data_IF_162488607951
#
_entry.id   IF_162488607951
#
_cell.length_a   1.000
_cell.length_b   1.000
_cell.length_c   1.000
_cell.angle_alpha   90.00
_cell.angle_beta   90.00
_cell.angle_gamma   90.00
#
_symmetry.space_group_name_H-M   'P 1'
#
loop_
_entity.id
_entity.type
_entity.pdbx_description
1 polymer ?
#
# COMPACT_ATOMS: atom_id res chain seq x y z
N UNK A 1 -38.55 -19.55 83.71
CA UNK A 1 -39.11 -19.94 83.05
C UNK A 1 -39.96 -19.61 82.03
N UNK A 2 -39.29 -18.70 80.88
CA UNK A 2 -40.14 -18.14 80.27
C UNK A 2 -39.23 -17.79 79.00
N UNK A 3 -40.23 -18.33 77.82
CA UNK A 3 -39.26 -17.56 76.46
C UNK A 3 -38.18 -18.24 76.00
N UNK A 4 -37.65 -18.44 74.57
CA UNK A 4 -37.23 -17.91 74.05
C UNK A 4 -37.83 -18.96 72.36
N UNK A 5 -38.51 -18.65 71.41
CA UNK A 5 -38.85 -19.29 70.00
C UNK A 5 -37.71 -18.57 69.36
N UNK A 6 -36.86 -19.87 68.75
CA UNK A 6 -35.74 -19.46 67.73
C UNK A 6 -36.35 -19.73 66.63
N UNK A 7 -36.47 -19.10 65.73
CA UNK A 7 -37.10 -18.90 64.00
C UNK A 7 -36.18 -18.90 63.15
N UNK A 8 -35.70 -20.15 61.83
CA UNK A 8 -34.72 -20.01 61.87
C UNK A 8 -34.77 -18.91 60.37
N UNK A 9 -34.45 -17.84 60.16
CA UNK A 9 -34.43 -17.37 59.29
C UNK A 9 -33.64 -18.17 57.93
N UNK A 10 -34.07 -18.16 56.96
CA UNK A 10 -33.36 -18.43 55.34
C UNK A 10 -33.06 -17.04 54.86
N UNK A 11 -31.30 -17.03 54.55
CA UNK A 11 -31.48 -15.84 53.96
C UNK A 11 -31.12 -15.83 52.78
N UNK A 12 -31.61 -15.59 52.00
CA UNK A 12 -31.81 -15.52 50.47
C UNK A 12 -30.49 -14.81 49.95
N UNK A 13 -29.35 -15.15 49.97
CA UNK A 13 -28.39 -14.55 49.07
C UNK A 13 -28.84 -14.33 47.58
N UNK A 14 -29.24 -13.05 47.28
CA UNK A 14 -29.75 -12.51 46.68
C UNK A 14 -28.49 -12.24 45.77
N UNK A 15 -27.71 -13.28 45.05
CA UNK A 15 -26.99 -12.88 43.48
C UNK A 15 -27.12 -11.76 42.68
N UNK A 16 -26.17 -10.79 42.86
CA UNK A 16 -26.46 -9.04 42.04
C UNK A 16 -25.62 -10.25 40.96
N UNK A 17 -26.56 -10.20 39.50
CA UNK A 17 -26.11 -10.73 38.48
C UNK A 17 -25.31 -9.04 38.19
N UNK A 18 -24.11 -8.94 38.21
CA UNK A 18 -23.39 -7.86 37.19
C UNK A 18 -23.61 -8.42 35.87
N UNK A 19 -24.79 -7.85 35.81
CA UNK A 19 -24.63 -7.59 33.77
C UNK A 19 -23.54 -7.33 33.35
N UNK A 20 -23.14 -7.68 32.59
CA UNK A 20 -21.39 -7.05 31.49
C UNK A 20 -22.58 -5.92 30.97
N UNK A 21 -22.49 -4.81 31.01
CA UNK A 21 -22.89 -3.45 30.02
C UNK A 21 -22.05 -3.95 28.30
N UNK A 22 -22.80 -4.89 28.06
CA UNK A 22 -22.67 -5.02 26.22
C UNK A 22 -22.32 -3.00 25.88
N UNK A 23 -21.59 -3.48 25.95
CA UNK A 23 -20.53 -2.43 25.28
C UNK A 23 -20.55 -2.81 23.55
N UNK A 24 -21.36 -3.65 23.04
CA UNK A 24 -21.39 -3.79 22.18
C UNK A 24 -22.34 -2.88 20.70
N UNK A 25 -21.95 -1.33 21.20
CA UNK A 25 -22.84 -0.38 19.98
C UNK A 25 -21.86 -0.90 18.94
N UNK A 26 -22.79 -1.45 17.98
CA UNK A 26 -22.42 -1.69 16.61
C UNK A 26 -22.48 -0.34 16.06
N UNK A 27 -20.81 0.17 16.49
CA UNK A 27 -20.71 1.58 15.73
C UNK A 27 -20.68 1.07 13.74
N UNK A 28 -22.28 1.40 13.57
CA UNK A 28 -21.92 1.18 12.08
C UNK A 28 -21.44 2.02 11.20
N UNK A 29 -20.19 1.60 10.50
CA UNK A 29 -19.37 2.52 10.24
C UNK A 29 -19.56 3.84 9.47
N UNK A 30 -20.05 4.83 9.58
CA UNK A 30 -20.19 5.93 8.71
C UNK A 30 -19.31 5.48 7.49
N UNK A 31 -20.28 5.56 6.54
CA UNK A 31 -19.92 5.95 5.03
C UNK A 31 -18.93 7.14 4.19
N UNK A 32 -19.21 8.20 5.40
CA UNK A 32 -18.29 9.82 5.29
C UNK A 32 -19.54 10.28 4.36
N UNK A 33 -19.09 10.98 3.35
CA UNK A 33 -19.46 12.09 2.17
C UNK A 33 -18.58 11.49 1.11
N UNK A 34 -17.36 11.01 1.13
CA UNK A 34 -16.79 10.88 -0.06
C UNK A 34 -17.24 9.67 -1.45
N UNK A 35 -16.71 9.60 -2.49
CA UNK A 35 -16.68 8.40 -3.48
C UNK A 35 -17.86 7.25 -3.12
N UNK A 36 -17.15 6.69 -2.36
CA UNK A 36 -17.91 5.96 -1.86
C UNK A 36 -19.49 5.69 -1.25
N UNK A 37 -19.79 6.92 -0.78
CA UNK A 37 -21.34 7.20 -0.24
C UNK A 37 -22.26 8.16 -1.64
N UNK A 38 -21.16 8.51 -2.38
CA UNK A 38 -21.69 9.31 -3.30
C UNK A 38 -21.95 8.53 -4.60
N UNK A 39 -20.79 8.10 -5.17
CA UNK A 39 -20.31 7.02 -6.37
C UNK A 39 -20.01 8.02 -7.07
N UNK A 40 -19.41 9.32 -6.88
CA UNK A 40 -19.06 10.27 -7.79
C UNK A 40 -17.69 10.07 -7.48
N UNK A 41 -17.17 9.97 -8.31
CA UNK A 41 -15.52 10.20 -8.58
C UNK A 41 -15.17 11.39 -9.23
N UNK A 42 -14.07 12.29 -8.43
CA UNK A 42 -13.64 14.06 -9.41
C UNK A 42 -12.27 13.18 -10.68
N UNK A 43 -13.19 13.97 -11.41
CA UNK A 43 -12.28 13.92 -13.00
C UNK A 43 -11.28 15.33 -12.15
N UNK A 44 -10.19 15.55 -11.94
CA UNK A 44 -9.69 16.93 -11.25
C UNK A 44 -9.21 17.87 -12.51
N UNK A 45 -8.47 17.10 -13.90
CA UNK A 45 -8.68 17.75 -15.06
C UNK A 45 -9.93 18.17 -15.41
N UNK A 46 -10.93 17.81 -15.69
CA UNK A 46 -12.41 18.07 -15.96
C UNK A 46 -12.29 19.71 -14.81
N UNK A 47 -12.48 19.64 -13.47
CA UNK A 47 -12.97 19.91 -12.63
C UNK A 47 -12.15 21.77 -12.70
N UNK A 48 -10.82 21.22 -13.32
CA UNK A 48 -10.09 22.69 -12.01
C UNK A 48 -9.02 23.16 -13.76
N UNK A 49 -8.79 22.34 -14.57
CA UNK A 49 -8.02 22.39 -16.01
C UNK A 49 -8.51 22.33 -17.39
N UNK A 50 -10.53 22.37 -17.35
CA UNK A 50 -11.24 22.61 -18.05
C UNK A 50 -11.01 21.36 -19.47
N UNK A 51 -10.68 20.37 -19.02
CA UNK A 51 -10.22 19.55 -19.92
C UNK A 51 -11.80 18.58 -19.61
N UNK A 52 -11.89 17.59 -20.67
CA UNK A 52 -12.88 17.13 -20.90
C UNK A 52 -12.97 15.51 -20.47
N UNK A 53 -13.77 14.48 -20.12
CA UNK A 53 -13.48 13.13 -19.41
C UNK A 53 -13.21 12.32 -20.66
N UNK A 54 -13.33 12.69 -21.90
CA UNK A 54 -13.12 11.45 -22.82
C UNK A 54 -10.89 11.83 -23.05
N UNK A 55 -11.09 13.03 -22.83
CA UNK A 55 -9.74 13.18 -23.01
C UNK A 55 -8.41 12.69 -21.91
N UNK A 56 -9.24 12.76 -20.39
CA UNK A 56 -8.77 12.17 -19.45
C UNK A 56 -8.55 10.64 -19.46
N UNK A 57 -9.47 9.75 -20.33
CA UNK A 57 -9.44 8.69 -20.87
C UNK A 57 -8.41 8.29 -21.63
N UNK A 58 -8.44 9.42 -22.87
CA UNK A 58 -7.48 9.08 -24.17
C UNK A 58 -6.07 9.43 -23.45
N UNK A 59 -5.55 9.97 -21.93
CA UNK A 59 -4.52 9.85 -21.64
C UNK A 59 -4.25 8.97 -20.87
N UNK A 60 -4.72 8.25 -20.17
CA UNK A 60 -4.53 6.88 -18.89
C UNK A 60 -4.79 5.75 -20.31
N UNK A 61 -5.27 6.10 -21.59
CA UNK A 61 -5.53 4.84 -22.19
C UNK A 61 -3.97 4.95 -22.85
N UNK A 62 -3.02 5.57 -23.16
CA UNK A 62 -2.62 6.02 -23.75
C UNK A 62 -1.07 5.69 -22.77
N UNK A 63 -1.54 5.88 -21.59
CA UNK A 63 -0.09 5.50 -20.45
C UNK A 63 -0.18 4.30 -20.48
N UNK A 64 -1.06 3.44 -20.12
CA UNK A 64 -1.18 2.17 -20.13
C UNK A 64 -0.63 1.43 -21.19
N UNK A 65 -1.35 1.25 -22.45
CA UNK A 65 -0.33 1.09 -23.91
C UNK A 65 0.86 1.27 -23.57
N UNK A 66 1.90 2.57 -22.84
CA UNK A 66 2.98 2.60 -23.54
C UNK A 66 3.61 1.51 -22.58
N UNK A 67 3.23 1.48 -21.03
CA UNK A 67 3.99 0.89 -20.22
C UNK A 67 3.92 -0.72 -20.27
N UNK A 68 2.51 -1.30 -20.69
CA UNK A 68 2.41 -2.09 -21.43
C UNK A 68 2.33 -3.01 -22.21
N UNK A 69 2.13 -2.58 -23.44
CA UNK A 69 2.39 -2.76 -24.69
C UNK A 69 3.42 -2.19 -25.55
N UNK A 70 3.82 -0.88 -25.00
CA UNK A 70 4.60 -0.11 -25.86
C UNK A 70 6.34 -1.01 -26.19
N UNK A 71 7.08 -0.13 -26.46
CA UNK A 71 8.66 -0.45 -26.82
C UNK A 71 9.01 -1.24 -25.92
N UNK A 72 9.77 -2.59 -25.82
CA UNK A 72 10.08 -3.32 -24.51
C UNK A 72 11.67 -2.55 -24.03
N UNK A 73 12.33 -2.10 -24.97
CA UNK A 73 13.81 -1.86 -24.67
C UNK A 73 13.44 -0.03 -23.48
N UNK A 74 12.88 1.06 -24.02
CA UNK A 74 12.27 2.47 -23.69
C UNK A 74 11.35 2.74 -22.67
N UNK A 75 10.10 1.85 -23.38
CA UNK A 75 8.70 2.45 -22.44
C UNK A 75 8.42 1.12 -21.48
N UNK A 76 8.16 0.14 -22.15
CA UNK A 76 7.27 -1.22 -21.35
C UNK A 76 7.52 -1.45 -20.06
N UNK A 77 7.20 -1.64 -19.36
CA UNK A 77 7.45 -2.39 -18.16
C UNK A 77 6.38 -3.71 -17.89
N UNK A 78 5.47 -3.67 -18.38
CA UNK A 78 5.39 -5.34 -18.33
C UNK A 78 5.47 -6.27 -19.35
N UNK A 79 5.53 -7.63 -18.75
CA UNK A 79 6.60 -8.37 -19.95
C UNK A 79 6.29 -9.47 -19.60
N UNK A 80 5.02 -10.44 -20.79
CA UNK A 80 4.87 -11.46 -20.99
C UNK A 80 6.29 -12.49 -21.07
N UNK A 81 6.19 -13.26 -20.36
CA UNK A 81 7.39 -14.46 -20.42
C UNK A 81 7.00 -15.84 -20.27
N UNK A 82 5.86 -16.08 -21.24
CA UNK A 82 5.60 -17.78 -21.50
C UNK A 82 4.31 -17.80 -20.70
N UNK A 83 4.02 -19.30 -20.06
CA UNK A 83 2.69 -19.71 -19.78
C UNK A 83 3.41 -20.99 -18.63
N UNK A 84 2.15 -21.11 -17.99
CA UNK A 84 2.37 -22.58 -16.88
C UNK A 84 1.19 -22.77 -17.02
N UNK A 85 0.93 -24.32 -15.69
CA UNK A 85 -0.55 -24.41 -16.17
C UNK A 85 -1.57 -23.63 -15.85
N UNK A 86 -1.72 -22.77 -14.60
CA UNK A 86 -2.43 -21.38 -14.99
C UNK A 86 -2.54 -20.95 -15.63
N UNK A 87 -1.69 -20.71 -17.06
CA UNK A 87 -2.23 -20.10 -18.30
C UNK A 87 -0.59 -18.68 -17.89
N UNK A 88 -0.90 -17.95 -19.16
CA UNK A 88 0.04 -16.78 -19.10
C UNK A 88 1.13 -16.24 -17.88
N UNK A 89 2.43 -16.04 -18.27
CA UNK A 89 3.32 -15.27 -17.11
C UNK A 89 3.75 -14.09 -17.83
N UNK A 90 3.72 -12.74 -16.46
CA UNK A 90 3.84 -12.08 -16.87
C UNK A 90 4.98 -11.06 -15.85
N UNK A 91 5.77 -10.33 -15.92
CA UNK A 91 5.75 -9.35 -14.84
C UNK A 91 5.85 -8.20 -14.98
N UNK A 92 5.83 -7.34 -14.11
CA UNK A 92 6.26 -6.11 -13.82
C UNK A 92 7.68 -5.36 -13.43
N UNK A 93 8.66 -4.79 -14.28
CA UNK A 93 10.34 -5.07 -13.55
C UNK A 93 10.38 -3.76 -13.59
N UNK A 94 11.88 -3.71 -12.62
CA UNK A 94 12.31 -2.17 -12.26
C UNK A 94 13.80 -2.12 -13.12
N UNK A 95 13.52 -1.66 -14.30
CA UNK A 95 14.02 -1.67 -15.16
C UNK A 95 15.72 -1.25 -15.19
N UNK A 96 15.89 -0.13 -14.23
CA UNK A 96 17.31 0.40 -13.35
C UNK A 96 17.82 -0.69 -12.70
N UNK A 97 17.07 -1.77 -11.56
CA UNK A 97 17.28 -2.46 -11.17
C UNK A 97 17.42 -3.90 -11.49
N UNK A 98 16.81 -4.00 -12.62
CA UNK A 98 16.79 -5.25 -13.13
C UNK A 98 16.47 -6.34 -12.53
N UNK A 99 15.17 -6.35 -11.72
CA UNK A 99 14.29 -7.12 -10.74
C UNK A 99 12.77 -6.69 -11.24
N UNK A 100 11.81 -7.66 -10.72
CA UNK A 100 10.67 -7.60 -10.29
C UNK A 100 10.34 -7.44 -9.08
N UNK A 101 9.35 -6.86 -8.36
CA UNK A 101 9.19 -6.10 -7.09
C UNK A 101 7.64 -6.56 -6.90
N UNK A 102 7.39 -6.86 -5.62
CA UNK A 102 5.96 -7.00 -5.20
C UNK A 102 5.46 -5.75 -5.24
N UNK A 103 5.73 -4.56 -4.86
CA UNK A 103 5.66 -3.55 -5.21
C UNK A 103 5.13 -3.30 -6.56
N UNK A 104 5.98 -2.96 -7.75
CA UNK A 104 5.67 -2.93 -9.17
C UNK A 104 4.02 -4.00 -9.86
N UNK A 105 4.37 -5.48 -9.02
CA UNK A 105 3.73 -6.57 -8.84
C UNK A 105 2.08 -5.88 -9.16
N UNK A 106 1.69 -5.56 -7.62
CA UNK A 106 1.01 -5.12 -6.68
C UNK A 106 0.31 -4.44 -7.65
N UNK A 107 0.86 -3.06 -8.14
CA UNK A 107 0.43 -1.51 -8.61
C UNK A 107 0.11 -2.27 -10.14
N UNK A 108 0.66 -3.06 -10.78
CA UNK A 108 0.54 -3.44 -11.95
C UNK A 108 -1.32 -4.35 -12.09
N UNK A 109 -1.19 -5.15 -11.07
CA UNK A 109 -2.51 -5.90 -10.71
C UNK A 109 -3.43 -4.47 -10.70
N UNK A 110 -3.38 -3.74 -9.59
CA UNK A 110 -4.05 -2.38 -9.21
C UNK A 110 -4.39 -1.42 -10.52
N UNK A 111 -3.47 -1.62 -11.82
CA UNK A 111 -3.81 -0.70 -12.68
C UNK A 111 -4.73 -1.54 -13.26
N UNK A 112 -4.36 -2.80 -14.11
CA UNK A 112 -4.97 -3.66 -15.09
C UNK A 112 -6.34 -3.79 -14.25
N UNK A 113 -6.80 -4.47 -13.00
CA UNK A 113 -8.19 -4.05 -12.28
C UNK A 113 -8.90 -2.91 -12.82
N UNK A 114 -8.17 -1.80 -12.27
CA UNK A 114 -9.18 -0.46 -12.93
C UNK A 114 -9.57 -0.29 -14.10
N UNK A 115 -8.69 -0.64 -14.56
CA UNK A 115 -9.11 -0.61 -16.43
C UNK A 115 -9.60 -1.50 -16.69
N UNK A 116 -10.19 -2.71 -16.32
CA UNK A 116 -10.46 -4.07 -17.09
C UNK A 116 -9.63 -4.88 -17.92
N UNK A 117 -8.60 -4.87 -17.81
CA UNK A 117 -7.57 -6.13 -17.88
C UNK A 117 -6.93 -6.84 -17.37
N UNK A 118 -8.38 -8.02 -17.81
CA UNK A 118 -8.13 -9.01 -16.88
C UNK A 118 -7.17 -10.58 -17.38
N UNK A 119 -6.72 -10.09 -18.41
CA UNK A 119 -5.39 -11.05 -19.25
C UNK A 119 -3.91 -10.55 -18.41
N UNK A 120 -4.07 -9.47 -18.60
CA UNK A 120 -2.43 -8.57 -17.82
C UNK A 120 -2.70 -8.86 -16.42
N UNK A 121 -3.79 -8.53 -15.83
CA UNK A 121 -4.32 -8.83 -14.38
C UNK A 121 -3.60 -10.64 -13.66
N UNK A 122 -4.52 -11.25 -15.20
CA UNK A 122 -4.29 -12.92 -13.89
C UNK A 122 -2.64 -13.23 -14.69
N UNK A 123 -2.39 -12.86 -15.46
CA UNK A 123 -0.82 -13.27 -15.94
C UNK A 123 0.28 -12.91 -14.70
N UNK A 124 -0.13 -11.18 -13.97
CA UNK A 124 1.07 -10.67 -13.42
C UNK A 124 0.65 -11.43 -11.74
N UNK A 125 -0.49 -11.93 -11.51
CA UNK A 125 -0.58 -12.84 -11.05
C UNK A 125 -0.07 -14.56 -10.37
N UNK A 126 -0.44 -14.72 -11.81
CA UNK A 126 0.39 -16.34 -11.82
C UNK A 126 1.75 -16.08 -11.63
N UNK A 127 2.35 -14.93 -11.99
CA UNK A 127 4.10 -14.61 -11.93
C UNK A 127 4.10 -14.68 -10.60
N UNK A 128 3.53 -13.88 -9.64
CA UNK A 128 3.57 -13.51 -8.50
C UNK A 128 3.47 -15.21 -7.50
N UNK A 129 2.39 -15.47 -7.86
CA UNK A 129 2.23 -17.06 -6.86
C UNK A 129 3.38 -18.08 -7.67
N UNK A 130 3.68 -18.39 -8.42
CA UNK A 130 4.52 -18.97 -9.05
C UNK A 130 5.87 -18.72 -8.38
N UNK A 131 6.90 -17.62 -8.70
CA UNK A 131 8.06 -17.32 -8.35
C UNK A 131 8.20 -16.47 -6.97
N UNK A 132 7.29 -15.68 -6.93
CA UNK A 132 7.43 -14.76 -5.42
C UNK A 132 7.07 -15.23 -4.07
N UNK A 133 5.71 -16.27 -4.49
CA UNK A 133 4.96 -16.79 -2.91
C UNK A 133 6.06 -17.86 -2.39
N UNK A 134 6.19 -17.65 -1.37
CA UNK A 134 7.45 -18.40 -0.26
C UNK A 134 6.38 -19.23 0.55
N UNK A 135 6.73 -20.91 0.09
CA UNK A 135 6.05 -22.10 0.14
C UNK A 135 6.85 -22.99 0.86
N UNK A 136 8.18 -22.73 1.32
CA UNK A 136 9.32 -23.59 2.18
C UNK A 136 8.99 -23.81 3.42
N UNK A 137 7.87 -24.42 4.53
CA UNK A 137 8.17 -24.36 5.40
C UNK A 137 9.00 -24.13 6.65
N UNK A 138 10.54 -24.15 6.38
CA UNK A 138 11.75 -23.62 6.84
C UNK A 138 12.03 -22.21 6.66
N UNK A 139 11.14 -21.54 5.60
CA UNK A 139 11.37 -20.34 5.41
C UNK A 139 10.72 -19.81 6.32
N UNK A 140 10.74 -18.62 7.97
CA UNK A 140 9.92 -17.97 8.67
C UNK A 140 9.01 -16.94 7.72
N UNK A 141 9.29 -16.65 7.16
CA UNK A 141 8.37 -16.17 6.03
C UNK A 141 7.50 -16.50 4.99
N UNK A 142 6.91 -17.91 5.13
CA UNK A 142 5.93 -18.92 4.69
C UNK A 142 4.88 -18.52 4.41
N UNK A 143 4.26 -18.49 3.22
CA UNK A 143 2.64 -17.91 3.13
C UNK A 143 3.32 -16.66 2.60
N UNK A 144 3.92 -15.56 2.59
CA UNK A 144 4.19 -14.43 2.45
C UNK A 144 4.94 -13.96 1.04
N UNK A 145 5.17 -13.11 -0.02
CA UNK A 145 5.58 -12.88 -1.01
C UNK A 145 6.92 -12.04 -1.01
N UNK A 146 8.53 -12.75 -1.67
CA UNK A 146 9.90 -12.34 -1.95
C UNK A 146 9.66 -11.22 -2.64
N UNK A 147 9.93 -10.07 -1.91
CA UNK A 147 9.51 -8.20 -2.26
C UNK A 147 10.40 -8.38 -3.50
N UNK A 148 11.65 -8.97 -4.28
CA UNK A 148 12.78 -9.07 -5.17
C UNK A 148 12.76 -10.20 -5.70
N UNK A 149 12.45 -10.80 -6.88
CA UNK A 149 13.24 -11.43 -7.81
C UNK A 149 13.99 -10.99 -8.91
N UNK A 150 14.49 -11.49 -9.78
CA UNK A 150 15.44 -11.53 -10.82
C UNK A 150 14.20 -11.81 -11.88
N UNK A 151 14.14 -11.16 -13.02
CA UNK A 151 13.21 -11.30 -14.21
C UNK A 151 13.09 -12.64 -14.76
N UNK A 152 14.23 -13.87 -14.11
CA UNK A 152 14.25 -15.20 -14.76
C UNK A 152 13.42 -16.00 -13.87
N UNK A 153 12.53 -15.51 -12.93
CA UNK A 153 12.17 -16.04 -11.74
C UNK A 153 13.58 -16.12 -10.49
N UNK A 154 14.16 -16.30 -10.46
CA UNK A 154 15.05 -16.87 -9.04
C UNK A 154 15.15 -15.32 -7.92
N UNK A 155 15.29 -15.93 -7.31
CA UNK A 155 15.22 -15.40 -5.36
C UNK A 155 16.02 -14.19 -5.64
N UNK A 156 15.93 -13.01 -5.65
CA UNK A 156 17.01 -11.52 -5.11
C UNK A 156 16.88 -11.11 -3.31
N UNK A 157 15.49 -11.87 -2.92
CA UNK A 157 15.53 -12.12 -1.17
C UNK A 157 14.37 -13.22 -0.77
N UNK A 158 14.53 -13.26 0.39
CA UNK A 158 13.75 -14.22 0.95
C UNK A 158 13.03 -13.89 1.97
N UNK A 159 12.63 -12.35 1.83
CA UNK A 159 12.08 -12.02 2.79
C UNK A 159 10.55 -11.18 2.23
N UNK A 160 9.44 -10.50 2.68
CA UNK A 160 8.64 -9.42 2.15
C UNK A 160 8.71 -8.38 2.34
N UNK A 161 7.81 -7.08 1.38
CA UNK A 161 7.96 -5.67 1.68
C UNK A 161 6.22 -5.66 2.24
N UNK A 162 5.62 -5.26 2.72
CA UNK A 162 3.95 -5.55 3.48
C UNK A 162 3.47 -4.59 2.31
N UNK A 163 3.72 -3.46 1.73
CA UNK A 163 2.91 -2.57 0.85
C UNK A 163 2.27 -3.37 -0.68
N UNK A 164 3.45 -4.44 -0.77
CA UNK A 164 3.22 -5.29 -1.72
C UNK A 164 1.85 -6.19 -1.23
N UNK A 165 1.65 -6.69 -0.56
CA UNK A 165 0.93 -8.10 0.20
C UNK A 165 -0.45 -6.61 0.23
N UNK A 166 -0.14 -5.33 0.63
CA UNK A 166 -1.57 -4.56 0.87
C UNK A 166 -2.44 -4.38 0.00
N UNK A 167 -1.29 -3.85 -1.19
CA UNK A 167 -1.63 -3.87 -2.67
C UNK A 167 -2.32 -4.90 -3.67
N UNK A 168 -1.90 -5.71 -2.99
CA UNK A 168 -2.50 -7.68 -3.81
C UNK A 168 -3.39 -8.10 -3.40
N UNK A 169 -3.72 -7.62 -2.10
CA UNK A 169 -5.15 -8.01 -1.36
C UNK A 169 -6.31 -7.40 -1.91
N UNK A 170 -6.79 -5.71 -2.10
CA UNK A 170 -6.78 -4.86 -2.76
C UNK A 170 -6.94 -4.88 -4.11
N UNK A 171 -5.81 -5.52 -4.80
CA UNK A 171 -6.45 -5.72 -5.67
C UNK A 171 -7.51 -7.21 -6.27
N UNK A 172 -7.03 -8.33 -5.41
CA UNK A 172 -7.62 -9.29 -5.78
C UNK A 172 -9.40 -9.32 -5.21
N UNK A 173 -9.57 -8.51 -3.70
CA UNK A 173 -10.78 -8.35 -4.07
C UNK A 173 -11.57 -7.35 -4.78
N UNK A 174 -10.91 -5.91 -5.44
CA UNK A 174 -11.43 -5.58 -6.59
C UNK A 174 -11.53 -6.63 -7.98
N UNK A 175 -11.13 -7.66 -8.03
CA UNK A 175 -10.99 -8.43 -8.98
C UNK A 175 -11.79 -9.69 -9.08
N UNK A 176 -12.43 -10.11 -7.49
CA UNK A 176 -13.24 -10.62 -7.25
C UNK A 176 -14.44 -9.93 -7.33
N UNK A 177 -14.80 -8.60 -7.51
CA UNK A 177 -15.82 -8.08 -7.09
C UNK A 177 -16.26 -7.78 -8.63
N UNK A 178 -15.28 -7.48 -9.50
CA UNK A 178 -15.07 -6.68 -11.07
C UNK A 178 -15.78 -8.31 -12.02
N UNK A 179 -14.88 -8.87 -11.79
CA UNK A 179 -14.81 -10.15 -12.84
C UNK A 179 -15.65 -11.37 -12.42
N UNK A 180 -15.84 -11.44 -10.74
CA UNK A 180 -16.17 -12.60 -10.41
C UNK A 180 -14.92 -13.58 -9.69
N UNK A 181 -15.22 -14.59 -9.40
CA UNK A 181 -14.34 -15.61 -8.38
C UNK A 181 -13.99 -17.02 -9.67
N UNK A 182 -12.51 -17.07 -10.49
CA UNK A 182 -13.05 -18.21 -10.73
C UNK A 182 -12.05 -19.31 -9.74
N UNK A 183 -11.06 -20.43 -9.78
CA UNK A 183 -10.96 -21.61 -9.35
C UNK A 183 -9.25 -21.43 -9.25
N UNK A 184 -8.77 -21.70 -7.69
CA UNK A 184 -7.03 -21.99 -7.49
C UNK A 184 -6.74 -20.67 -7.38
N UNK A 185 -5.55 -20.30 -8.12
CA UNK A 185 -5.09 -19.03 -7.94
C UNK A 185 -5.93 -17.96 -8.49
N UNK A 186 -6.97 -18.11 -9.29
CA UNK A 186 -7.93 -17.25 -9.38
C UNK A 186 -9.46 -17.32 -8.60
N UNK A 187 -9.43 -17.86 -7.74
CA UNK A 187 -10.37 -17.51 -6.46
C UNK A 187 -9.80 -16.53 -6.05
N UNK A 188 -9.89 -15.17 -6.37
CA UNK A 188 -9.40 -13.77 -6.19
C UNK A 188 -9.75 -13.62 -4.64
N UNK A 189 -10.96 -13.81 -4.21
CA UNK A 189 -11.77 -13.13 -2.80
C UNK A 189 -10.95 -14.33 -1.52
N UNK A 190 -10.82 -15.86 -1.98
CA UNK A 190 -10.21 -16.40 -1.17
C UNK A 190 -8.64 -16.47 -1.21
N UNK A 191 -8.16 -15.74 -2.51
CA UNK A 191 -6.39 -15.51 -2.52
C UNK A 191 -6.18 -14.15 -1.21
N UNK A 192 -7.22 -13.19 -1.46
CA UNK A 192 -7.59 -12.19 -0.92
C UNK A 192 -7.63 -12.39 1.01
N UNK A 193 -8.65 -12.71 0.99
CA UNK A 193 -8.76 -13.06 2.57
C UNK A 193 -7.65 -14.26 2.92
N UNK A 194 -7.13 -15.06 2.55
CA UNK A 194 -5.57 -15.67 2.51
C UNK A 194 -4.72 -14.94 3.36
N UNK A 195 -4.42 -14.02 1.91
CA UNK A 195 -3.28 -12.88 2.64
C UNK A 195 -3.31 -12.09 3.36
N UNK A 196 -4.77 -11.40 3.50
CA UNK A 196 -5.06 -10.24 4.77
C UNK A 196 -5.16 -11.00 5.79
N UNK A 197 -5.67 -12.57 6.18
CA UNK A 197 -5.55 -12.82 7.22
C UNK A 197 -4.19 -13.28 8.15
N UNK A 198 -2.90 -13.95 6.74
CA UNK A 198 -1.74 -14.10 7.63
C UNK A 198 -1.61 -12.63 7.46
N UNK A 199 -1.38 -11.24 6.99
CA UNK A 199 -0.83 -10.01 7.16
C UNK A 199 -0.92 -9.95 8.91
N UNK A 200 -2.13 -10.17 9.45
CA UNK A 200 -2.57 -10.27 10.68
C UNK A 200 -2.07 -10.91 11.58
N UNK A 201 -2.37 -12.07 11.09
CA UNK A 201 -2.04 -13.86 12.08
C UNK A 201 -0.67 -14.69 11.80
N UNK A 202 -0.01 -14.47 10.77
CA UNK A 202 1.64 -15.06 10.58
C UNK A 202 2.03 -15.26 12.02
N UNK A 203 2.08 -16.51 12.62
CA UNK A 203 2.34 -17.20 13.68
C UNK A 203 4.05 -16.85 13.32
N UNK A 204 4.59 -16.50 14.79
CA UNK A 204 5.63 -16.04 14.94
C UNK A 204 6.55 -17.00 14.98
N UNK A 205 7.57 -17.15 13.54
CA UNK A 205 8.59 -18.18 13.48
C UNK A 205 10.31 -17.38 13.58
N UNK A 206 10.49 -18.75 13.44
CA UNK A 206 11.92 -18.80 13.93
C UNK A 206 12.68 -19.55 13.04
N UNK A 207 13.91 -19.43 12.16
CA UNK A 207 14.77 -20.02 10.88
C UNK A 207 16.34 -19.46 10.64
N UNK A 208 17.25 -20.29 10.37
CA UNK A 208 18.26 -19.82 10.34
C UNK A 208 18.65 -20.42 8.92
N UNK A 209 19.06 -19.41 8.53
CA UNK A 209 19.41 -18.91 6.70
C UNK A 209 20.59 -20.84 6.62
N UNK A 210 20.61 -20.85 5.33
CA UNK A 210 20.40 -20.61 3.83
C UNK A 210 18.27 -20.63 3.89
N UNK A 211 17.91 -20.12 3.64
CA UNK A 211 16.23 -20.48 3.14
C UNK A 211 16.21 -20.27 1.99
N UNK A 212 15.11 -21.30 1.15
CA UNK A 212 14.41 -21.62 0.25
C UNK A 212 13.28 -20.59 -0.28
N UNK A 213 13.01 -20.36 -1.29
CA UNK A 213 11.49 -19.83 -1.35
C UNK A 213 10.17 -21.25 -1.44
N UNK A 214 11.01 -22.02 -2.19
CA UNK A 214 10.07 -23.40 -1.80
C UNK A 214 10.94 -24.66 -1.80
N UNK A 215 10.11 -25.96 -1.54
CA UNK A 215 10.86 -26.97 -0.65
C UNK A 215 11.30 -27.52 -1.61
N UNK A 216 12.52 -27.92 -1.82
CA UNK A 216 13.47 -28.37 -2.43
C UNK A 216 14.29 -27.97 -3.55
N UNK A 217 14.13 -26.71 -3.95
CA UNK A 217 14.58 -25.68 -4.29
C UNK A 217 16.27 -25.48 -3.86
N UNK A 218 16.98 -24.98 -4.34
CA UNK A 218 18.53 -24.27 -3.89
C UNK A 218 18.10 -23.29 -3.12
N UNK A 219 19.01 -22.91 -1.88
CA UNK A 219 18.46 -22.42 -0.99
C UNK A 219 18.95 -20.41 -1.62
N UNK A 220 18.47 -19.87 -1.12
CA UNK A 220 18.39 -18.38 -1.62
C UNK A 220 20.38 -17.87 -1.00
N UNK A 221 20.96 -17.38 -1.91
CA UNK A 221 22.25 -16.98 -2.22
C UNK A 221 21.92 -15.49 -2.11
N UNK A 222 22.03 -14.73 -0.59
CA UNK A 222 21.99 -13.30 -0.96
C UNK A 222 22.86 -12.46 -1.93
N UNK A 223 22.87 -11.46 -2.70
CA UNK A 223 23.39 -10.70 -3.44
C UNK A 223 24.79 -10.11 -2.45
N UNK A 224 26.26 -10.45 -2.97
CA UNK A 224 26.91 -9.63 -2.78
C UNK A 224 27.03 -8.51 -2.46
N UNK A 225 26.67 -7.52 -1.60
CA UNK A 225 26.64 -5.68 -1.88
C UNK A 225 28.37 -5.50 -1.89
N UNK A 226 29.18 -4.93 -2.28
CA UNK A 226 30.12 -4.14 -2.79
C UNK A 226 30.27 -3.64 -1.10
N UNK A 227 31.98 -4.29 -0.89
CA UNK A 227 32.00 -3.34 0.81
C UNK A 227 31.46 -3.49 2.26
N UNK A 228 29.98 -4.73 2.02
CA UNK A 228 29.65 -5.03 3.19
C UNK A 228 30.32 -6.53 3.52
N UNK A 229 30.61 -6.88 4.48
CA UNK A 229 30.90 -7.85 5.14
C UNK A 229 30.01 -9.06 4.68
N UNK A 230 30.30 -10.82 4.82
CA UNK A 230 29.46 -11.22 4.19
C UNK A 230 28.59 -12.01 5.25
N UNK A 231 27.21 -11.44 5.11
CA UNK A 231 25.64 -11.84 5.62
C UNK A 231 26.19 -13.27 6.61
N UNK A 232 26.10 -12.95 8.16
CA UNK A 232 26.19 -13.87 8.64
C UNK A 232 25.01 -14.55 8.78
N UNK A 233 25.19 -16.46 9.06
CA UNK A 233 23.75 -16.92 8.96
C UNK A 233 23.00 -16.67 10.17
N UNK A 234 22.21 -15.47 10.71
CA UNK A 234 22.06 -15.18 12.03
C UNK A 234 20.65 -15.49 12.06
N UNK A 235 19.76 -16.43 13.01
CA UNK A 235 18.42 -16.56 13.13
C UNK A 235 17.75 -15.39 12.76
N UNK A 236 16.73 -15.65 12.08
CA UNK A 236 15.91 -14.37 11.92
C UNK A 236 14.22 -14.59 12.35
N UNK A 237 13.60 -14.11 12.47
CA UNK A 237 11.85 -14.68 13.47
C UNK A 237 11.40 -13.42 12.61
N UNK A 238 10.30 -14.13 12.27
CA UNK A 238 9.45 -13.37 10.74
C UNK A 238 7.83 -13.93 11.87
N UNK A 239 7.08 -12.26 11.87
CA UNK A 239 5.56 -12.77 12.39
C UNK A 239 4.55 -11.85 11.12
N UNK A 240 3.26 -11.41 11.80
CA UNK A 240 1.89 -10.59 11.35
C UNK A 240 3.12 -9.34 10.55
N UNK A 241 2.61 -8.62 9.51
CA UNK A 241 2.60 -7.65 8.92
C UNK A 241 2.59 -6.32 10.11
N UNK A 242 1.74 -6.44 10.55
CA UNK A 242 1.11 -5.96 11.75
C UNK A 242 1.67 -5.65 12.91
N UNK A 243 1.37 -4.43 13.52
CA UNK A 243 1.84 -4.63 14.71
C UNK A 243 0.58 -4.60 15.83
N UNK A 244 -0.03 -5.28 16.10
CA UNK A 244 -1.27 -5.65 17.52
C UNK A 244 -1.35 -4.37 18.51
N UNK A 245 -0.27 -4.16 19.06
CA UNK A 245 -0.64 -2.56 19.77
C UNK A 245 -0.73 -1.41 19.18
N UNK A 246 0.24 -1.02 18.19
CA UNK A 246 0.03 0.24 17.73
C UNK A 246 -0.99 0.06 16.72
N UNK A 247 -1.55 -0.99 15.96
CA UNK A 247 -2.92 -1.16 15.03
C UNK A 247 -2.16 -0.47 13.69
N UNK A 248 -0.32 -0.53 13.30
CA UNK A 248 -0.22 -0.13 12.51
C UNK A 248 0.42 -1.14 11.30
N UNK A 249 0.73 -0.69 9.89
CA UNK A 249 1.74 -2.12 9.33
C UNK A 249 3.11 -1.30 9.74
N UNK A 250 3.83 -2.48 9.20
CA UNK A 250 5.18 -2.92 10.19
C UNK A 250 5.90 -2.30 8.25
N UNK A 251 7.30 -1.47 8.61
CA UNK A 251 8.16 -1.82 7.47
C UNK A 251 8.49 -2.87 7.09
N UNK A 252 9.00 -4.51 8.05
CA UNK A 252 8.94 -5.17 7.59
C UNK A 252 8.38 -6.47 8.52
N UNK A 253 8.19 -7.50 8.37
CA UNK A 253 7.29 -8.70 9.22
C UNK A 253 8.78 -8.90 10.54
N UNK A 254 9.68 -8.75 11.43
CA UNK A 254 10.57 -9.01 12.02
C UNK A 254 11.67 -8.75 12.80
N UNK A 255 11.92 -9.33 13.48
CA UNK A 255 13.22 -8.88 14.75
C UNK A 255 13.08 -7.41 15.44
N UNK A 256 13.77 -6.42 15.25
CA UNK A 256 13.88 -5.42 15.95
C UNK A 256 13.02 -4.11 15.08
N UNK A 257 12.76 -5.22 13.90
CA UNK A 257 11.53 -4.19 13.10
C UNK A 257 10.34 -3.94 12.96
N UNK A 258 10.28 -5.05 14.43
CA UNK A 258 8.33 -4.92 14.71
C UNK A 258 8.24 -3.38 15.63
N UNK A 259 9.49 -2.20 15.18
CA UNK A 259 9.10 -1.39 15.85
C UNK A 259 8.94 0.24 15.72
N UNK A 260 8.71 -0.40 14.24
CA UNK A 260 8.86 1.04 13.35
C UNK A 260 7.97 1.07 12.13
N UNK A 261 7.37 1.70 11.58
CA UNK A 261 6.39 1.52 10.06
C UNK A 261 7.16 2.83 9.02
N UNK A 262 6.68 2.91 7.57
CA UNK A 262 6.64 3.31 6.78
C UNK A 262 5.82 4.48 6.23
N UNK A 263 6.02 5.68 6.33
CA UNK A 263 4.31 6.40 6.27
C UNK A 263 3.75 6.30 5.12
N UNK A 264 4.43 5.68 3.70
CA UNK A 264 3.61 5.40 2.68
C UNK A 264 3.17 3.90 2.71
N UNK A 265 3.40 2.92 3.66
CA UNK A 265 2.55 1.90 3.34
C UNK A 265 1.09 2.25 4.20
N UNK A 266 1.14 3.34 5.01
CA UNK A 266 -0.44 3.15 5.53
C UNK A 266 -1.86 3.46 4.46
N UNK A 267 -2.41 2.92 4.91
CA UNK A 267 -3.35 2.62 3.57
C UNK A 267 -5.05 2.75 3.66
N UNK A 268 -4.79 3.93 4.90
CA UNK A 268 -6.62 4.09 5.27
C UNK A 268 -7.54 3.85 4.37
N UNK A 269 -7.55 4.00 3.12
CA UNK A 269 -8.46 3.73 2.02
C UNK A 269 -8.71 2.50 1.93
N UNK A 270 -8.04 1.49 2.35
CA UNK A 270 -8.04 0.04 1.81
C UNK A 270 -8.55 -0.63 3.29
N UNK A 271 -7.35 0.02 4.17
CA UNK A 271 -8.45 -0.61 5.43
C UNK A 271 -9.65 -0.44 5.71
N UNK A 272 -10.45 0.60 5.43
CA UNK A 272 -11.76 0.83 5.39
C UNK A 272 -12.83 -0.18 4.93
N UNK A 273 -12.50 -0.41 3.38
CA UNK A 273 -12.78 -1.59 2.83
C UNK A 273 -12.38 -2.95 3.42
N UNK A 274 -11.80 -3.42 3.96
CA UNK A 274 -11.08 -4.60 5.00
C UNK A 274 -11.89 -4.61 6.17
N UNK A 275 -12.27 -3.43 6.79
CA UNK A 275 -13.23 -3.60 7.83
C UNK A 275 -14.43 -3.81 7.22
N UNK A 276 -14.78 -4.01 6.14
CA UNK A 276 -16.01 -4.11 5.50
C UNK A 276 -16.33 -5.47 5.13
N UNK A 277 -15.34 -6.03 3.85
CA UNK A 277 -15.33 -7.22 3.17
C UNK A 277 -14.58 -8.53 3.80
N UNK A 278 -13.47 -8.29 4.29
CA UNK A 278 -12.00 -8.82 4.63
C UNK A 278 -13.16 -9.82 5.80
N UNK A 279 -12.06 -10.71 6.34
CA UNK A 279 -12.56 -12.50 7.29
C UNK A 279 -13.13 -11.36 8.60
N UNK A 280 -14.55 -12.11 8.84
CA UNK A 280 -15.45 -11.21 10.18
C UNK A 280 -14.30 -11.40 10.99
N UNK A 281 -13.69 -11.87 11.55
CA UNK A 281 -12.90 -11.85 13.09
C UNK A 281 -11.86 -10.61 12.94
N UNK A 282 -11.61 -10.03 11.58
CA UNK A 282 -10.61 -9.21 11.09
C UNK A 282 -11.16 -7.85 11.34
N UNK A 283 -12.25 -7.52 10.98
CA UNK A 283 -12.88 -6.63 10.65
C UNK A 283 -12.60 -4.76 11.44
N UNK A 284 -12.86 -5.47 12.94
CA UNK A 284 -12.74 -4.63 13.70
C UNK A 284 -11.22 -3.87 14.13
N UNK A 285 -10.25 -4.98 13.86
CA UNK A 285 -8.90 -4.79 13.84
C UNK A 285 -8.33 -3.67 12.30
N UNK A 286 -8.79 -3.94 11.57
CA UNK A 286 -8.89 -2.85 10.37
C UNK A 286 -9.26 -1.90 10.45
N UNK A 287 -10.57 -1.38 10.91
CA UNK A 287 -11.33 -0.52 11.46
C UNK A 287 -10.61 0.74 12.22
N UNK A 288 -9.69 -0.14 13.32
CA UNK A 288 -8.72 0.64 14.13
C UNK A 288 -7.66 1.22 13.60
N UNK A 289 -7.26 0.39 13.04
CA UNK A 289 -6.14 0.43 12.18
C UNK A 289 -6.25 2.00 11.02
N UNK A 290 -7.10 2.04 10.51
CA UNK A 290 -7.85 3.00 9.03
C UNK A 290 -7.66 4.47 10.28
N UNK A 291 -8.07 3.95 11.53
CA UNK A 291 -8.56 5.13 12.72
C UNK A 291 -6.99 5.38 13.10
N UNK A 292 -6.25 4.95 13.34
CA UNK A 292 -4.55 5.36 13.70
C UNK A 292 -3.59 5.62 12.58
N UNK A 293 -3.77 5.42 11.30
CA UNK A 293 -3.12 5.42 9.96
C UNK A 293 -3.45 6.94 9.69
N UNK A 294 -4.73 7.47 9.91
CA UNK A 294 -5.01 8.90 9.51
C UNK A 294 -4.85 9.66 11.12
N UNK A 295 -4.69 9.25 12.07
CA UNK A 295 -4.10 10.26 12.99
C UNK A 295 -2.53 10.23 12.72
N UNK A 296 -1.88 8.77 12.84
CA UNK A 296 -0.60 8.84 11.99
C UNK A 296 -0.05 9.77 11.04
N UNK A 297 -0.26 10.12 10.06
CA UNK A 297 0.15 11.18 8.43
C UNK A 297 0.27 12.95 9.23
N UNK A 298 -0.84 12.94 10.54
CA UNK A 298 -0.14 14.49 11.08
C UNK A 298 1.07 14.27 11.79
N UNK A 299 0.92 13.19 12.42
CA UNK A 299 2.18 12.81 13.38
C UNK A 299 3.91 12.49 12.77
N UNK A 300 3.70 11.83 10.85
CA UNK A 300 4.48 11.95 10.77
C UNK A 300 4.94 12.75 9.58
N UNK A 301 4.55 13.99 9.37
CA UNK A 301 4.84 14.86 8.61
C UNK A 301 5.43 16.40 9.15
N UNK A 302 6.31 17.17 8.63
CA UNK A 302 6.74 18.29 9.13
C UNK A 302 5.41 18.92 9.45
N UNK A 303 5.47 19.93 10.40
CA UNK A 303 4.19 20.85 10.19
C UNK A 303 4.29 22.58 9.57
N UNK A 304 5.37 22.48 8.78
CA UNK A 304 5.63 23.38 8.19
C UNK A 304 5.85 23.19 6.51
N UNK A 305 6.52 21.93 6.54
CA UNK A 305 6.81 21.26 4.82
C UNK A 305 5.47 20.66 4.38
N UNK A 306 4.91 19.51 5.15
CA UNK A 306 4.38 18.71 5.15
C UNK A 306 4.99 17.66 4.60
N UNK A 307 5.99 17.67 4.37
CA UNK A 307 6.92 16.26 4.19
C UNK A 307 7.12 15.08 5.09
N UNK A 308 6.59 14.03 4.85
CA UNK A 308 7.31 12.30 5.72
C UNK A 308 8.58 12.25 5.19
N UNK A 309 8.93 11.33 6.07
CA UNK A 309 10.40 10.35 5.85
C UNK A 309 9.71 9.16 5.26
N UNK A 310 11.00 8.26 4.56
CA UNK A 310 10.76 7.22 4.29
C UNK A 310 10.29 6.30 5.21
N UNK A 311 10.75 6.57 6.24
CA UNK A 311 10.47 5.32 7.93
C UNK A 311 10.69 6.23 8.76
N UNK A 312 9.77 6.09 9.56
CA UNK A 312 9.34 6.40 10.76
C UNK A 312 9.11 5.24 11.97
N UNK A 313 9.04 5.55 13.32
CA UNK A 313 9.01 5.23 14.58
C UNK A 313 7.45 5.22 14.25
N UNK A 314 6.63 4.88 15.51
CA UNK A 314 5.05 4.76 15.69
C UNK A 314 4.34 5.95 16.04
N UNK A 315 5.54 6.41 16.63
CA UNK A 315 4.74 7.64 17.27
C UNK A 315 4.99 9.03 16.08
N UNK A 316 5.47 8.88 14.54
CA UNK A 316 5.87 9.74 13.58
C UNK A 316 7.24 10.29 13.25
N UNK A 317 8.11 9.69 14.57
CA UNK A 317 9.48 10.68 14.58
C UNK A 317 10.16 9.88 13.44
N UNK A 318 11.13 9.83 12.54
CA UNK A 318 11.55 9.74 11.69
C UNK A 318 12.66 9.17 11.90
N UNK A 319 12.82 7.82 11.12
CA UNK A 319 13.77 6.35 11.61
C UNK A 319 15.21 6.28 10.71
N UNK A 320 16.38 6.70 11.61
CA UNK A 320 17.56 6.81 10.47
C UNK A 320 17.47 4.83 10.89
N UNK A 321 18.61 4.21 9.81
CA UNK A 321 18.73 3.19 9.69
C UNK A 321 20.20 2.87 8.78
N UNK A 322 20.40 1.63 7.82
CA UNK A 322 21.09 1.61 7.36
C UNK A 322 21.14 2.02 5.76
N UNK A 323 19.85 2.27 5.20
CA UNK A 323 19.23 3.27 4.81
C UNK A 323 19.36 4.86 4.60
N UNK A 324 20.51 4.98 4.57
CA UNK A 324 21.11 6.90 4.83
C UNK A 324 19.58 7.25 4.30
N UNK A 325 18.81 7.29 3.36
CA UNK A 325 17.65 7.97 2.96
C UNK A 325 16.59 7.80 4.21
N UNK A 326 16.44 6.99 5.02
CA UNK A 326 15.08 6.34 5.77
C UNK A 326 14.53 7.51 6.50
N UNK A 327 15.40 8.46 6.98
CA UNK A 327 15.12 9.47 8.09
C UNK A 327 14.64 10.66 6.77
N UNK A 328 14.48 11.07 5.88
CA UNK A 328 14.41 12.12 4.73
C UNK A 328 13.40 11.30 3.90
N UNK A 329 12.72 12.67 3.23
CA UNK A 329 11.95 12.85 2.15
C UNK A 329 12.29 12.41 0.89
N UNK A 330 12.38 10.70 0.51
CA UNK A 330 12.73 10.39 -0.13
C UNK A 330 11.50 9.75 -1.30
N UNK A 331 12.31 8.56 -1.77
CA UNK A 331 11.51 8.07 -2.46
C UNK A 331 10.86 7.11 -1.97
N UNK A 332 10.13 6.38 -0.99
CA UNK A 332 9.25 5.80 -0.77
C UNK A 332 8.23 6.96 -0.09
N UNK A 333 8.36 7.89 0.64
CA UNK A 333 7.63 9.17 1.03
C UNK A 333 7.07 9.66 0.35
N UNK A 334 7.44 9.61 -1.18
CA UNK A 334 6.15 10.39 -2.32
C UNK A 334 5.02 10.18 -2.45
N UNK A 335 4.61 9.13 -2.13
CA UNK A 335 3.20 7.69 -2.04
C UNK A 335 2.67 8.43 -0.64
N UNK A 336 3.16 9.52 0.63
CA UNK A 336 2.71 9.25 1.54
C UNK A 336 1.09 10.34 1.41
N UNK A 337 1.48 11.23 0.44
CA UNK A 337 0.49 12.50 0.09
C UNK A 337 -0.67 11.86 -0.90
N UNK A 338 -0.65 11.06 -1.65
CA UNK A 338 -1.30 10.21 -2.52
C UNK A 338 -2.32 9.90 -1.95
N UNK A 339 -1.97 8.91 -1.20
CA UNK A 339 -2.47 8.05 0.32
C UNK A 339 -3.08 8.98 0.96
N UNK A 340 -3.61 9.65 1.73
CA UNK A 340 -4.27 10.05 2.44
C UNK A 340 -5.37 10.76 1.32
N UNK A 341 -4.57 11.56 0.52
CA UNK A 341 -6.17 12.11 -0.58
C UNK A 341 -7.18 10.97 -1.25
N UNK A 342 -6.27 9.92 -1.82
CA UNK A 342 -7.17 9.05 -1.95
C UNK A 342 -8.42 8.69 -0.81
N UNK A 343 -7.70 8.61 0.83
CA UNK A 343 -8.51 8.24 1.90
C UNK A 343 -9.81 9.51 1.75
N UNK A 344 -9.30 10.53 1.57
CA UNK A 344 -10.53 11.81 1.61
C UNK A 344 -10.81 11.74 0.21
N UNK A 345 -10.56 11.31 -0.48
CA UNK A 345 -11.64 11.07 -2.25
C UNK A 345 -12.42 9.79 -1.41
N UNK A 346 -12.21 9.08 -1.24
CA UNK A 346 -13.14 7.99 -1.15
C UNK A 346 -14.07 8.09 0.05
N UNK A 347 -13.91 8.29 1.26
CA UNK A 347 -14.48 8.68 2.69
C UNK A 347 -14.80 9.87 2.72
N UNK A 348 -13.62 10.87 2.93
CA UNK A 348 -13.84 12.35 3.32
C UNK A 348 -14.78 12.24 5.06
N UNK A 349 -13.66 11.50 6.02
CA UNK A 349 -13.77 10.97 7.11
C UNK A 349 -12.82 11.74 7.90
N UNK A 350 -11.30 12.46 7.48
CA UNK A 350 -10.62 12.82 8.26
C UNK A 350 -10.32 14.61 7.89
N UNK A 351 -10.64 15.49 8.63
CA UNK A 351 -10.75 16.85 7.97
C UNK A 351 -9.12 17.22 8.19
N UNK A 352 -8.34 16.54 8.74
CA UNK A 352 -6.84 17.14 8.95
C UNK A 352 -6.19 16.58 7.39
N UNK A 353 -6.93 15.92 6.41
CA UNK A 353 -6.18 15.34 4.62
C UNK A 353 -6.21 16.52 4.05
N UNK A 354 -7.18 17.30 3.73
CA UNK A 354 -6.74 19.04 3.19
C UNK A 354 -5.95 19.52 3.84
N UNK A 355 -5.78 19.45 4.94
CA UNK A 355 -4.71 20.73 5.27
C UNK A 355 -3.11 20.20 5.12
N UNK A 356 -2.96 18.80 5.45
CA UNK A 356 -1.85 18.10 4.98
C UNK A 356 -1.59 18.51 3.62
N UNK A 357 -2.87 18.10 2.49
CA UNK A 357 -2.64 18.20 0.99
C UNK A 357 -2.21 19.78 1.02
N UNK A 358 -2.66 20.97 1.54
CA UNK A 358 -2.33 22.31 0.88
C UNK A 358 -1.11 22.48 1.52
N UNK A 359 0.13 22.20 2.84
CA UNK A 359 1.20 21.92 3.10
C UNK A 359 1.76 21.39 2.28
N UNK A 360 1.79 20.40 1.85
CA UNK A 360 2.70 19.75 0.98
C UNK A 360 2.70 20.41 -0.28
N UNK A 361 1.23 21.11 -0.99
CA UNK A 361 1.74 21.86 -2.13
C UNK A 361 2.46 23.21 -2.18
N UNK A 362 2.17 23.69 -1.31
CA UNK A 362 2.45 24.89 -0.66
C UNK A 362 4.31 25.03 -0.63
N UNK A 363 4.28 23.64 -0.15
CA UNK A 363 6.07 23.41 0.24
C UNK A 363 6.76 23.48 -1.06
N UNK A 364 6.16 22.63 -1.71
CA UNK A 364 6.93 22.14 -2.76
C UNK A 364 6.64 23.06 -4.06
N UNK A 365 5.79 24.03 -4.27
CA UNK A 365 5.70 24.94 -5.17
C UNK A 365 6.41 25.82 -4.93
N UNK A 366 7.14 26.17 -3.53
CA UNK A 366 7.48 27.55 -3.03
C UNK A 366 9.13 27.47 -3.47
N UNK A 367 9.54 25.90 -3.83
CA UNK A 367 10.57 25.38 -4.36
C UNK A 367 10.84 25.36 -5.85
N UNK A 368 9.67 25.66 -6.49
CA UNK A 368 9.65 26.23 -8.02
C UNK A 368 9.27 24.95 -8.41
N UNK A 369 7.54 24.83 -9.19
CA UNK A 369 7.53 24.05 -9.80
C UNK A 369 8.21 23.15 -10.72
N UNK A 370 9.52 23.71 -11.74
CA UNK A 370 10.33 23.48 -12.73
C UNK A 370 11.67 22.96 -11.96
N UNK A 371 11.70 23.38 -10.71
CA UNK A 371 13.18 23.15 -10.02
C UNK A 371 13.42 22.40 -8.42
N UNK A 372 11.88 21.95 -8.32
CA UNK A 372 11.99 21.07 -7.20
C UNK A 372 12.84 19.93 -7.60
N UNK A 373 13.46 19.89 -6.02
CA UNK A 373 14.46 18.71 -6.02
C UNK A 373 13.09 17.23 -5.89
N UNK A 374 13.73 15.98 -5.90
CA UNK A 374 13.11 14.90 -5.80
C UNK A 374 13.56 13.97 -4.22
N UNK A 375 14.11 14.91 -3.73
CA UNK A 375 14.51 14.50 -1.92
C UNK A 375 15.00 16.08 -1.74
N UNK A 376 14.45 15.46 -0.14
CA UNK A 376 14.64 17.03 0.60
C UNK A 376 14.98 16.33 2.49
N UNK A 377 15.64 16.88 3.23
CA UNK A 377 15.32 17.40 4.53
C UNK A 377 13.95 17.52 4.79
N UNK A 378 13.21 16.79 6.09
CA UNK A 378 12.28 17.43 6.42
C UNK A 378 11.70 18.59 6.48
N UNK A 379 12.38 19.42 7.20
CA UNK A 379 12.78 21.30 7.20
C UNK A 379 13.04 21.57 5.80
N UNK A 380 12.99 20.78 4.70
CA UNK A 380 12.82 21.79 3.32
C UNK A 380 14.38 21.83 2.30
N UNK A 381 15.39 20.86 3.08
CA UNK A 381 16.58 21.59 2.17
C UNK A 381 16.83 20.03 1.38
N UNK A 382 16.97 20.67 0.17
CA UNK A 382 17.17 19.92 -1.27
C UNK A 382 18.72 18.97 -0.76
N UNK A 383 18.18 17.72 -1.13
CA UNK A 383 19.03 16.77 -1.08
C UNK A 383 19.56 16.17 -2.53
N UNK A 384 18.89 16.74 -3.54
CA UNK A 384 19.08 15.87 -5.23
C UNK A 384 18.95 17.42 -5.89
N UNK A 385 19.37 17.10 -7.38
CA UNK A 385 18.91 18.03 -8.42
C UNK A 385 18.24 17.62 -9.34
N UNK A 386 18.13 16.16 -8.80
CA UNK A 386 16.74 15.46 -9.75
C UNK A 386 15.37 15.94 -9.40
N UNK A 387 14.50 16.31 -10.69
CA UNK A 387 13.21 16.63 -10.57
C UNK A 387 12.15 14.97 -11.53
N UNK A 388 11.82 14.31 -10.16
CA UNK A 388 10.75 12.54 -10.57
C UNK A 388 9.70 13.53 -11.27
N UNK A 389 9.27 12.88 -12.07
CA UNK A 389 7.96 12.79 -12.80
C UNK A 389 7.20 12.18 -11.59
N UNK A 390 7.45 11.38 -11.28
CA UNK A 390 6.27 10.11 -10.08
C UNK A 390 6.24 11.20 -8.94
N UNK A 391 7.05 12.10 -8.43
CA UNK A 391 7.24 12.32 -7.16
C UNK A 391 6.06 13.87 -7.40
N UNK A 392 6.43 14.54 -8.44
CA UNK A 392 5.08 15.04 -8.82
C UNK A 392 3.87 14.85 -9.28
N UNK A 393 3.40 13.36 -9.86
CA UNK A 393 2.27 13.00 -10.22
C UNK A 393 2.07 12.97 -8.87
N UNK A 394 2.15 12.03 -7.99
CA UNK A 394 1.60 12.03 -6.37
C UNK A 394 1.50 12.98 -5.59
N UNK A 395 2.21 14.22 -5.88
CA UNK A 395 1.92 15.89 -5.05
C UNK A 395 0.77 16.42 -5.86
N UNK A 396 0.18 15.79 -7.43
CA UNK A 396 -0.67 16.46 -8.10
C UNK A 396 -2.41 15.58 -7.23
N UNK A 397 -2.06 14.07 -7.30
CA UNK A 397 -2.68 13.27 -6.56
C UNK A 397 -3.03 13.97 -4.99
N UNK A 398 -2.27 14.93 -4.30
CA UNK A 398 -3.26 15.55 -3.05
C UNK A 398 -3.88 16.24 -3.48
N UNK A 399 -4.24 16.72 -4.82
CA UNK A 399 -4.99 17.93 -5.27
C UNK A 399 -6.52 16.96 -5.39
N UNK A 400 -6.94 15.67 -4.92
CA UNK A 400 -8.37 15.29 -4.62
C UNK A 400 -8.29 15.81 -2.90
N UNK A 401 -7.98 15.93 -2.16
CA UNK A 401 -8.06 16.85 -0.76
C UNK A 401 -7.66 17.77 -1.12
N UNK A 402 -6.87 18.73 -1.16
CA UNK A 402 -6.32 20.01 -1.60
C UNK A 402 -7.59 21.25 -1.45
N UNK A 403 -7.25 22.19 -0.94
CA UNK A 403 -7.75 22.84 -1.60
C UNK A 403 -7.78 23.51 -2.95
N UNK A 404 -9.30 23.69 -3.14
CA UNK A 404 -8.93 23.75 -5.33
C UNK A 404 -8.54 25.44 -5.23
N UNK A 405 -7.46 25.38 -6.21
CA UNK A 405 -6.74 26.90 -6.13
C UNK A 405 -5.50 26.55 -7.25
N UNK A 406 -4.89 28.06 -6.81
CA UNK A 406 -3.60 28.10 -7.93
C UNK A 406 -2.93 26.81 -7.52
N UNK A 407 -2.38 26.51 -6.63
CA UNK A 407 -1.64 25.10 -5.98
C UNK A 407 -1.63 24.31 -6.81
N UNK A 408 -2.99 23.74 -6.65
CA UNK A 408 -3.26 22.37 -7.02
C UNK A 408 -3.37 21.91 -8.34
N UNK A 409 -3.83 23.33 -9.02
CA UNK A 409 -4.02 23.87 -10.75
C UNK A 409 -2.60 23.80 -11.16
N UNK A 410 -1.41 23.79 -10.36
CA UNK A 410 -0.14 23.99 -11.26
C UNK A 410 0.58 22.25 -11.37
N UNK A 411 -0.05 21.77 -10.04
CA UNK A 411 0.76 20.23 -9.98
C UNK A 411 -0.20 18.95 -11.03
N UNK A 412 -1.57 20.01 -10.99
CA UNK A 412 -2.27 19.10 -12.20
C UNK A 412 -1.80 19.36 -13.63
N UNK A 413 -1.92 20.91 -13.99
CA UNK A 413 -1.07 20.98 -14.86
C UNK A 413 -0.13 20.13 -15.43
N UNK A 414 0.84 20.12 -14.41
CA UNK A 414 2.41 19.30 -14.37
C UNK A 414 1.80 18.08 -14.53
N UNK A 415 1.41 17.40 -14.23
CA UNK A 415 1.03 16.41 -14.86
C UNK A 415 0.62 15.76 -15.82
N UNK A 416 -0.81 16.61 -16.07
CA UNK A 416 -1.52 16.52 -17.45
C UNK A 416 -0.40 16.97 -18.52
N UNK A 417 0.31 17.97 -18.37
CA UNK A 417 1.72 18.28 -19.54
C UNK A 417 2.55 17.42 -19.55
N UNK A 418 2.74 16.37 -18.59
CA UNK A 418 4.34 15.47 -18.59
C UNK A 418 4.28 14.64 -19.46
N UNK A 419 5.13 13.73 -20.22
CA UNK A 419 5.01 12.71 -21.11
C UNK A 419 5.04 11.96 -20.15
N UNK A 420 4.28 10.25 -20.75
CA UNK A 420 4.24 9.02 -20.50
C UNK A 420 5.77 8.51 -19.80
N UNK A 421 6.44 8.66 -18.82
CA UNK A 421 7.73 8.05 -18.36
C UNK A 421 8.31 6.83 -18.91
N UNK A 422 9.83 7.18 -19.70
CA UNK A 422 10.42 6.61 -20.94
C UNK A 422 12.26 6.21 -20.29
N UNK A 423 13.15 5.51 -20.63
CA UNK A 423 14.02 5.33 -20.45
C UNK A 423 14.55 4.63 -19.09
N UNK A 424 15.33 4.79 -18.56
CA UNK A 424 16.17 3.88 -17.39
C UNK A 424 15.33 4.15 -16.00
N UNK A 425 15.01 5.30 -16.30
CA UNK A 425 14.21 5.75 -14.47
C UNK A 425 13.06 5.49 -14.81
N UNK A 426 12.58 4.89 -15.83
CA UNK A 426 10.38 5.07 -16.37
C UNK A 426 10.10 4.12 -15.04
N UNK A 427 10.74 3.03 -14.23
CA UNK A 427 9.54 2.19 -13.45
C UNK A 427 8.96 2.69 -12.28
N UNK A 428 9.71 3.43 -11.65
CA UNK A 428 8.86 4.12 -10.53
C UNK A 428 8.21 5.54 -10.61
N UNK A 429 8.84 5.80 -11.60
CA UNK A 429 7.97 7.68 -12.08
C UNK A 429 6.97 7.16 -12.47
N UNK A 430 7.09 6.04 -13.70
CA UNK A 430 6.01 5.58 -14.93
C UNK A 430 4.95 4.77 -14.05
N UNK A 431 5.19 4.08 -12.81
CA UNK A 431 3.92 3.60 -12.31
C UNK A 431 3.31 4.40 -11.14
N UNK A 432 3.92 5.78 -10.39
CA UNK A 432 3.37 6.59 -9.47
C UNK A 432 2.65 7.35 -10.79
N UNK A 433 3.22 7.58 -11.90
CA UNK A 433 2.49 8.80 -13.08
C UNK A 433 1.27 7.99 -13.25
N UNK A 434 1.62 6.35 -13.61
CA UNK A 434 -0.17 6.07 -14.18
C UNK A 434 -0.81 5.93 -13.40
N UNK A 435 -0.92 5.63 -11.86
CA UNK A 435 -1.87 5.80 -10.60
C UNK A 435 -2.50 7.04 -10.19
N UNK A 436 -1.55 7.99 -10.54
CA UNK A 436 -2.04 9.35 -10.46
C UNK A 436 -2.76 9.87 -11.27
N UNK A 437 -2.69 9.50 -12.63
CA UNK A 437 -3.63 9.76 -13.75
C UNK A 437 -5.22 9.05 -13.26
N UNK A 438 -4.96 7.46 -13.28
CA UNK A 438 -6.52 7.05 -12.76
C UNK A 438 -6.87 8.02 -11.55
N UNK A 439 -6.08 8.35 -10.31
CA UNK A 439 -6.77 9.02 -9.40
C UNK A 439 -7.05 10.60 -9.98
N UNK A 440 -6.81 11.27 -10.49
CA UNK A 440 -6.95 12.48 -10.79
C UNK A 440 -7.86 12.88 -12.46
N UNK A 441 -7.89 11.58 -12.93
CA UNK A 441 -9.24 11.34 -13.96
C UNK A 441 -10.36 10.77 -12.93
N UNK A 442 -10.58 10.28 -12.42
CA UNK A 442 -11.52 9.82 -11.43
C UNK A 442 -11.38 8.12 -11.81
N UNK A 443 -10.92 7.40 -12.14
CA UNK A 443 -11.03 6.07 -13.05
C UNK A 443 -10.17 4.87 -11.77
N UNK A 444 -9.97 5.91 -10.71
CA UNK A 444 -9.22 5.15 -9.80
C UNK A 444 -10.71 5.31 -8.60
N UNK A 445 -11.43 3.57 -9.05
CA UNK A 445 -12.74 3.55 -8.34
C UNK A 445 -12.50 2.25 -7.30
N UNK A 446 -13.66 1.92 -6.46
CA UNK A 446 -14.13 1.43 -5.43
C UNK A 446 -14.86 0.55 -6.12
N UNK A 447 -14.51 -1.07 -6.35
CA UNK A 447 -15.31 -1.80 -7.04
C UNK A 447 -15.35 -2.71 -6.12
N UNK A 448 -16.65 -1.99 -5.71
CA UNK A 448 -17.18 -3.35 -4.26
C UNK A 448 -17.85 -4.66 -4.77
N UNK A 449 -18.78 -5.41 -3.81
CA UNK A 449 -19.07 -6.52 -3.89
C UNK A 449 -20.90 -6.23 -4.80
N UNK A 450 -21.20 -6.83 -5.91
CA UNK A 450 -22.14 -6.89 -6.00
C UNK A 450 -23.47 -7.78 -5.56
#
# INVERSE_FOLDING_TARGET
>A
MNVVRRSLLFAALSTVFITPLAFGAKRMANDGSGAYATGHYRDLFAEQLGHNQKESRTKVDAAFDQFFHGDKNTQALYYEVGSNANGPLAYITDVANKDARTEGMSYGMMIAVQMNHKHEFDAIWNWANTYMLITDPANPSAGYFSWSMYTDGTPRSDSPAPDGEEYFVMSLYFAANRWGNGTGIYNYKAQADRILSLMRHHPVQTGTPPFRLKPGEPPFVPPVRAGSPPRKNVSRTVGPMVNEQAKMILFVPGGDRNSFTDPSYHLPAFYELWSRWGPIEDRLFWAEATTVSRAFFQKATNPTTGLSSDYANFDGTPRESFNPMSATFSYDSWRTASNWSVDYSWWHKEPQEPVLSDRIQKFLLSQGVNTLADRYTLDGKPLSTRRSTGMVATTATASLAATPGEKSKVFLAELWKAPVPSGEQRYYDGMLYMMSLLHCSGNFRIWGPK
#
